data_IF_003528601085
#
_entry.id   IF_003528601085
#
_cell.length_a   1.000
_cell.length_b   1.000
_cell.length_c   1.000
_cell.angle_alpha   90.00
_cell.angle_beta   90.00
_cell.angle_gamma   90.00
#
_symmetry.space_group_name_H-M   'P 1'
#
loop_
_entity.id
_entity.type
_entity.pdbx_description
1 polymer ?
#
# COMPACT_ATOMS: atom_id res chain seq x y z
N UNK A 1 -26.93 11.66 1.59
CA UNK A 1 -25.92 12.39 1.60
C UNK A 1 -25.04 11.25 1.09
N UNK A 2 -24.06 11.26 -0.31
CA UNK A 2 -23.38 10.06 -0.43
C UNK A 2 -22.02 9.95 0.30
N UNK A 3 -21.72 9.11 1.20
CA UNK A 3 -21.34 8.52 1.93
C UNK A 3 -19.19 8.39 1.27
N UNK A 4 -18.80 9.36 1.56
CA UNK A 4 -17.63 9.71 0.85
C UNK A 4 -16.40 8.39 1.28
N UNK A 5 -16.82 6.97 0.90
CA UNK A 5 -15.95 6.13 0.65
C UNK A 5 -14.94 6.13 -0.17
N UNK A 6 -13.71 7.30 -0.20
CA UNK A 6 -12.62 6.79 -0.97
C UNK A 6 -11.77 6.14 -0.83
N UNK A 7 -12.11 4.54 -1.35
CA UNK A 7 -11.58 3.36 -1.33
C UNK A 7 -10.03 3.10 -2.04
N UNK A 8 -10.26 4.43 -2.72
CA UNK A 8 -8.90 4.37 -3.61
C UNK A 8 -7.62 5.58 -3.58
N UNK A 9 -6.69 5.61 -3.06
CA UNK A 9 -6.03 7.06 -3.05
C UNK A 9 -4.51 6.29 -3.70
N UNK A 10 -4.21 7.61 -4.78
CA UNK A 10 -3.55 7.27 -5.42
C UNK A 10 -2.51 8.93 -5.35
N UNK A 11 -1.08 7.99 -5.20
CA UNK A 11 0.37 9.31 -4.83
C UNK A 11 1.31 9.37 -5.39
N UNK A 12 0.87 8.39 -6.81
CA UNK A 12 1.76 8.30 -8.05
C UNK A 12 2.47 9.18 -8.50
N UNK A 13 3.94 9.40 -8.21
CA UNK A 13 4.59 10.56 -8.73
C UNK A 13 4.65 11.43 -7.70
N UNK A 14 4.38 11.60 -7.14
CA UNK A 14 4.62 12.09 -5.54
C UNK A 14 5.76 12.44 -4.74
N UNK A 15 6.68 11.90 -5.47
CA UNK A 15 7.83 12.07 -4.51
C UNK A 15 8.06 11.41 -3.10
N UNK A 16 7.24 9.82 -3.26
CA UNK A 16 7.10 9.41 -1.65
C UNK A 16 8.18 8.79 -1.52
N UNK A 17 9.27 8.92 -0.38
CA UNK A 17 10.69 7.94 -0.47
C UNK A 17 10.28 6.99 0.70
N UNK A 18 10.90 6.04 1.34
CA UNK A 18 10.94 5.14 2.62
C UNK A 18 10.11 6.06 3.59
N UNK A 19 11.26 7.45 3.80
CA UNK A 19 10.42 8.16 5.51
C UNK A 19 9.00 8.32 5.11
N UNK A 20 8.44 8.52 3.63
CA UNK A 20 6.99 9.00 3.46
C UNK A 20 6.21 7.67 3.73
N UNK A 21 6.44 6.21 3.17
CA UNK A 21 5.98 5.29 3.51
C UNK A 21 6.02 4.86 5.06
N UNK A 22 7.13 4.99 5.74
CA UNK A 22 7.11 4.67 6.97
C UNK A 22 5.91 5.30 7.64
N UNK A 23 5.26 7.07 7.13
CA UNK A 23 4.64 8.28 7.53
C UNK A 23 3.47 7.43 7.42
N UNK A 24 2.96 6.94 5.97
CA UNK A 24 1.76 6.29 5.41
C UNK A 24 1.34 4.81 6.13
N UNK A 25 2.48 4.06 6.85
CA UNK A 25 2.28 2.88 7.47
C UNK A 25 1.42 3.09 9.06
N UNK A 26 2.19 4.41 9.44
CA UNK A 26 1.89 4.57 11.03
C UNK A 26 0.32 5.58 10.83
N UNK A 27 0.06 6.03 10.02
CA UNK A 27 -1.14 6.45 9.57
C UNK A 27 -2.15 6.20 9.48
N UNK A 28 -1.85 4.45 8.57
CA UNK A 28 -2.74 3.36 8.26
C UNK A 28 -3.52 2.68 9.06
N UNK A 29 -2.28 2.32 10.02
CA UNK A 29 -2.17 1.49 11.87
C UNK A 29 -2.77 2.30 12.71
N UNK A 30 -2.43 3.76 12.95
CA UNK A 30 -3.17 4.70 13.62
C UNK A 30 -4.48 4.91 13.10
N UNK A 31 -4.84 4.95 12.04
CA UNK A 31 -6.23 5.46 11.66
C UNK A 31 -6.96 4.22 10.67
N UNK A 32 -7.37 2.99 10.95
CA UNK A 32 -7.46 2.18 9.91
C UNK A 32 -8.83 2.49 9.16
N UNK A 33 -8.40 3.03 7.93
CA UNK A 33 -8.98 3.60 7.31
C UNK A 33 -9.96 2.74 6.24
N UNK A 34 -11.11 3.10 5.64
CA UNK A 34 -11.49 1.82 4.29
C UNK A 34 -10.92 2.11 3.16
N UNK A 35 -9.39 2.64 3.07
CA UNK A 35 -8.51 2.25 2.02
C UNK A 35 -8.26 0.89 1.18
N UNK A 36 -8.87 0.71 0.59
CA UNK A 36 -8.70 -0.78 -0.65
C UNK A 36 -7.80 -0.61 -1.45
N UNK A 37 -7.08 0.14 -2.17
CA UNK A 37 -6.65 0.35 -2.99
C UNK A 37 -5.63 1.61 -2.68
N UNK A 38 -3.80 1.20 -2.56
CA UNK A 38 -2.94 2.91 -2.75
C UNK A 38 -2.24 2.02 -4.17
N UNK A 39 -1.84 3.23 -4.71
CA UNK A 39 -1.34 3.44 -5.99
C UNK A 39 0.28 4.35 -5.72
N UNK A 40 1.25 3.63 -5.57
CA UNK A 40 2.64 4.44 -5.19
C UNK A 40 3.49 4.22 -6.20
N UNK A 41 3.06 3.36 -7.39
CA UNK A 41 3.65 4.07 -8.68
C UNK A 41 4.44 5.69 -9.39
N UNK A 42 5.51 5.23 -9.72
CA UNK A 42 6.52 6.49 -10.07
C UNK A 42 6.88 6.98 -9.26
N UNK A 43 7.31 5.69 -7.60
CA UNK A 43 7.79 6.96 -6.83
C UNK A 43 9.28 6.02 -6.02
N UNK A 44 9.84 6.65 -5.34
CA UNK A 44 11.07 5.45 -4.68
C UNK A 44 10.39 5.29 -3.20
N UNK A 45 9.82 4.00 -3.14
CA UNK A 45 9.50 3.76 -1.66
C UNK A 45 11.22 3.29 -0.96
N UNK A 46 11.90 3.06 -1.99
CA UNK A 46 13.25 1.76 -1.52
C UNK A 46 12.69 1.13 -1.31
N UNK A 47 13.83 -0.30 -0.80
CA UNK A 47 13.07 -1.84 -0.99
C UNK A 47 12.84 -1.70 0.87
N UNK A 48 13.48 -0.79 1.91
CA UNK A 48 12.57 -0.74 3.20
C UNK A 48 11.11 -0.53 3.30
N UNK A 49 10.74 0.88 2.49
CA UNK A 49 10.09 1.25 2.56
C UNK A 49 8.28 0.45 1.61
N UNK A 50 8.67 -0.54 0.69
CA UNK A 50 8.27 -1.21 -0.03
C UNK A 50 7.89 -2.27 1.37
N UNK A 51 8.95 -2.96 1.79
CA UNK A 51 8.50 -4.42 2.84
C UNK A 51 7.98 -3.75 3.97
N UNK A 52 7.81 -2.65 4.14
CA UNK A 52 7.29 -2.09 5.50
C UNK A 52 5.80 -1.94 5.09
N UNK A 53 5.52 -1.09 4.01
CA UNK A 53 3.79 -1.75 3.47
C UNK A 53 3.54 -2.56 3.22
N UNK A 54 4.50 -3.55 2.58
CA UNK A 54 3.92 -5.12 2.37
C UNK A 54 3.59 -5.72 3.32
N UNK A 55 4.29 -5.78 4.86
CA UNK A 55 3.51 -5.92 6.12
C UNK A 55 2.41 -5.39 6.44
N UNK A 56 2.64 -4.23 6.50
CA UNK A 56 1.52 -3.83 6.56
C UNK A 56 0.01 -4.33 6.21
N UNK A 57 0.16 -4.86 5.03
CA UNK A 57 -1.01 -5.65 3.97
C UNK A 57 -1.25 -6.70 5.04
N UNK A 58 -0.65 -7.50 5.45
CA UNK A 58 -0.67 -8.76 6.43
C UNK A 58 -1.32 -8.41 7.81
N UNK A 59 -1.20 -7.06 7.73
CA UNK A 59 -2.43 -6.94 9.46
C UNK A 59 -3.29 -6.85 8.87
N UNK A 60 -4.55 -7.79 9.83
CA UNK A 60 -5.83 -7.40 9.76
C UNK A 60 -6.70 -6.29 9.92
N UNK A 61 -5.70 -5.16 10.37
CA UNK A 61 -6.26 -3.83 10.46
C UNK A 61 -6.34 -3.24 9.23
N UNK A 62 -5.33 -3.38 8.56
CA UNK A 62 -5.32 -2.65 7.59
C UNK A 62 -6.25 -3.57 6.20
N UNK A 63 -7.42 -2.69 5.74
CA UNK A 63 -8.31 -3.09 4.60
C UNK A 63 -7.85 -3.03 3.54
N UNK A 64 -6.23 -2.98 3.43
CA UNK A 64 -5.54 -2.75 1.87
C UNK A 64 -5.67 -3.86 1.23
N UNK A 65 -6.29 -3.91 0.19
CA UNK A 65 -6.39 -5.26 -1.02
C UNK A 65 -5.16 -5.11 -1.75
N UNK A 66 -5.12 -4.10 -2.51
CA UNK A 66 -4.05 -3.70 -3.48
C UNK A 66 -2.63 -2.45 -3.37
N UNK A 67 -2.23 -2.83 -3.64
CA UNK A 67 -0.83 -2.04 -3.45
C UNK A 67 0.19 -2.20 -4.83
N UNK A 68 -0.08 -1.13 -5.06
CA UNK A 68 0.54 -0.49 -6.44
C UNK A 68 2.17 0.31 -6.37
N UNK A 69 3.05 -0.32 -6.66
CA UNK A 69 4.69 0.58 -6.86
C UNK A 69 5.13 0.07 -7.74
N UNK A 70 6.39 1.00 -7.96
CA UNK A 70 7.15 0.69 -9.58
C UNK A 70 7.68 1.83 -10.24
N UNK A 71 8.73 1.81 -10.10
CA UNK A 71 10.10 2.50 -10.95
C UNK A 71 9.88 3.11 -12.74
N UNK A 72 9.34 1.94 -13.26
CA UNK A 72 9.86 1.71 -14.71
C UNK A 72 7.80 0.87 -14.87
N UNK A 73 7.62 1.55 -16.99
CA UNK A 73 6.15 1.23 -17.32
C UNK A 73 5.28 0.33 -17.01
N UNK A 74 6.19 -0.53 -16.36
CA UNK A 74 5.08 -1.91 -16.03
C UNK A 74 4.86 -1.68 -14.13
N UNK A 75 3.82 -1.03 -13.76
CA UNK A 75 3.05 -0.99 -12.14
C UNK A 75 3.62 -2.51 -11.79
N UNK A 76 4.33 -2.84 -10.76
CA UNK A 76 4.23 -3.97 -9.78
C UNK A 76 3.09 -3.68 -9.00
N UNK A 77 2.06 -5.18 -9.28
CA UNK A 77 1.12 -5.13 -8.39
C UNK A 77 0.93 -6.15 -7.42
N UNK A 78 0.96 -5.69 -5.87
CA UNK A 78 1.24 -6.31 -5.53
C UNK A 78 -0.22 -6.66 -4.86
N UNK A 79 -0.94 -7.59 -5.16
CA UNK A 79 -2.52 -8.12 -4.77
C UNK A 79 -2.12 -8.84 -3.25
N UNK A 80 -2.98 -8.68 -2.73
CA UNK A 80 -3.07 -9.62 -0.88
C UNK A 80 -4.44 -10.62 -1.85
N UNK A 81 -3.87 -11.51 -3.33
CA UNK A 81 -4.38 -13.03 -2.94
C UNK A 81 -4.04 -13.74 -1.58
N UNK A 82 -4.43 -13.93 -0.90
CA UNK A 82 -4.36 -14.97 0.25
C UNK A 82 -3.78 -15.95 -0.41
N UNK A 83 -2.35 -16.16 -0.16
CA UNK A 83 -1.22 -17.23 -0.70
C UNK A 83 -1.77 -18.50 0.15
N UNK A 84 -2.74 -18.95 -0.20
CA UNK A 84 -3.03 -19.76 0.49
C UNK A 84 -1.35 -21.26 0.77
N UNK A 85 -1.41 -20.72 2.06
CA UNK A 85 -0.53 -21.76 3.13
C UNK A 85 0.03 -22.85 2.72
N UNK A 86 1.53 -23.35 1.78
CA UNK A 86 1.62 -24.28 1.44
C UNK A 86 3.37 -23.71 1.57
N UNK A 87 3.62 -23.84 3.05
CA UNK A 87 4.92 -24.28 3.47
C UNK A 87 5.25 -25.47 2.48
N UNK A 88 6.51 -25.00 2.00
CA UNK A 88 7.60 -26.75 1.81
C UNK A 88 8.59 -25.76 2.70
#
# INVERSE_FOLDING_TARGET
VPNMLCSVCVLSGCLVTQEGCSSLASALSSNPSHLRELDLSYNHPGDSGAALLSAGLEDPLWRLDTLRYGEDSSPLRYKVSLKDSSCC
#
